data_IF_181903066118
#
_entry.id   IF_181903066118
#
_cell.length_a   1.000
_cell.length_b   1.000
_cell.length_c   1.000
_cell.angle_alpha   90.00
_cell.angle_beta   90.00
_cell.angle_gamma   90.00
#
_symmetry.space_group_name_H-M   'P 1'
#
loop_
_entity.id
_entity.type
_entity.pdbx_description
1 polymer ?
#
# COMPACT_ATOMS: atom_id res chain seq x y z
N UNK A 1 11.18 42.69 -32.03
CA UNK A 1 9.84 42.23 -31.36
C UNK A 1 10.07 40.80 -31.38
N UNK A 2 10.12 39.86 -32.17
CA UNK A 2 10.39 38.64 -32.49
C UNK A 2 11.41 37.98 -30.96
N UNK A 3 12.20 38.92 -31.13
CA UNK A 3 12.60 37.77 -29.77
C UNK A 3 12.44 38.01 -28.79
N UNK A 4 11.75 38.91 -28.67
CA UNK A 4 11.18 39.31 -27.24
C UNK A 4 9.82 38.49 -26.96
N UNK A 5 8.90 38.46 -28.18
CA UNK A 5 7.83 37.41 -28.20
C UNK A 5 8.22 35.85 -27.58
N UNK A 6 9.12 35.35 -28.79
CA UNK A 6 9.90 34.24 -28.61
C UNK A 6 10.53 33.79 -26.75
N UNK A 7 11.00 34.96 -26.21
CA UNK A 7 11.57 34.58 -24.71
C UNK A 7 9.78 34.74 -24.13
N UNK A 8 8.83 35.40 -24.27
CA UNK A 8 7.69 35.16 -23.30
C UNK A 8 6.95 33.75 -23.46
N UNK A 9 6.74 33.28 -24.30
CA UNK A 9 6.56 32.20 -24.69
C UNK A 9 7.56 31.35 -24.12
N UNK A 10 8.36 31.06 -23.66
CA UNK A 10 9.46 30.31 -23.13
C UNK A 10 9.33 30.37 -21.62
N UNK A 11 9.13 31.00 -21.40
CA UNK A 11 8.88 31.86 -19.96
C UNK A 11 7.47 31.12 -19.36
N UNK A 12 6.58 32.00 -20.13
CA UNK A 12 5.13 30.99 -19.86
C UNK A 12 5.29 29.17 -20.32
N UNK A 13 5.94 28.88 -20.43
CA UNK A 13 5.94 27.51 -21.16
C UNK A 13 6.93 26.92 -19.50
N UNK A 14 7.49 27.47 -18.99
CA UNK A 14 8.34 27.18 -17.60
C UNK A 14 7.43 27.19 -16.67
N UNK A 15 6.51 28.43 -16.52
CA UNK A 15 5.55 28.61 -15.56
C UNK A 15 4.65 27.43 -15.59
N UNK A 16 4.26 26.65 -16.51
CA UNK A 16 3.14 25.88 -16.49
C UNK A 16 3.91 24.27 -16.40
N UNK A 17 5.35 24.13 -16.75
CA UNK A 17 5.64 22.49 -17.05
C UNK A 17 6.21 22.59 -15.40
N UNK A 18 7.12 23.75 -15.01
CA UNK A 18 7.81 23.83 -13.78
C UNK A 18 7.27 23.01 -12.40
N UNK A 19 6.03 23.35 -12.36
CA UNK A 19 5.13 22.78 -11.49
C UNK A 19 5.08 21.60 -11.45
N UNK A 20 4.99 20.97 -12.75
CA UNK A 20 4.51 19.68 -13.08
C UNK A 20 5.95 18.09 -12.85
N UNK A 21 6.71 19.18 -13.35
CA UNK A 21 8.02 18.76 -13.39
C UNK A 21 8.75 18.44 -11.43
N UNK A 22 8.52 19.37 -11.15
CA UNK A 22 8.42 19.73 -9.50
C UNK A 22 7.84 18.37 -8.47
N UNK A 23 6.40 18.29 -8.66
CA UNK A 23 5.62 16.99 -8.48
C UNK A 23 6.46 16.05 -8.78
N UNK A 24 6.42 15.27 -10.25
CA UNK A 24 7.03 14.35 -10.33
C UNK A 24 8.51 14.28 -9.37
N UNK A 25 9.03 14.76 -9.66
CA UNK A 25 10.53 14.24 -9.13
C UNK A 25 10.35 14.12 -7.52
N UNK A 26 9.65 15.43 -6.75
CA UNK A 26 9.05 15.04 -5.46
C UNK A 26 8.49 13.81 -5.42
N UNK A 27 7.80 13.12 -6.00
CA UNK A 27 7.27 12.13 -5.92
C UNK A 27 8.05 10.73 -6.20
N UNK A 28 8.82 10.58 -7.12
CA UNK A 28 10.33 9.64 -7.14
C UNK A 28 10.82 10.10 -6.22
N UNK A 29 11.14 10.89 -5.64
CA UNK A 29 12.02 11.17 -4.66
C UNK A 29 11.33 10.12 -3.24
N UNK A 30 10.31 10.75 -2.70
CA UNK A 30 9.09 9.87 -2.16
C UNK A 30 9.32 8.07 -2.15
N UNK A 31 9.06 7.54 -3.36
CA UNK A 31 9.45 6.28 -3.73
C UNK A 31 10.47 5.61 -3.19
N UNK A 32 11.36 6.35 -4.14
CA UNK A 32 12.79 5.86 -3.58
C UNK A 32 13.39 5.84 -2.48
N UNK A 33 12.69 6.81 -1.19
CA UNK A 33 12.70 6.73 0.21
C UNK A 33 12.46 5.24 0.98
N UNK A 34 10.79 5.26 0.02
CA UNK A 34 10.12 4.17 0.77
C UNK A 34 10.68 2.53 0.39
N UNK A 35 11.45 2.76 -0.98
CA UNK A 35 12.18 1.08 -1.10
C UNK A 35 13.39 1.00 -0.07
N UNK A 36 13.74 1.98 -0.11
CA UNK A 36 15.11 2.18 0.40
C UNK A 36 14.83 1.88 2.17
N UNK A 37 14.21 2.68 2.67
CA UNK A 37 13.23 2.16 4.14
C UNK A 37 12.88 0.52 4.42
N UNK A 38 12.03 0.08 3.34
CA UNK A 38 11.64 -1.26 2.89
C UNK A 38 12.76 -2.47 3.16
N UNK A 39 13.83 -1.92 2.24
CA UNK A 39 15.07 -2.68 1.82
C UNK A 39 15.64 -3.03 3.28
N UNK A 40 16.14 -1.88 4.23
CA UNK A 40 16.72 -1.71 5.62
C UNK A 40 16.39 -2.40 6.14
N UNK A 41 14.67 -1.93 6.30
CA UNK A 41 14.17 -2.87 7.78
C UNK A 41 14.60 -4.18 7.30
N UNK A 42 14.62 -4.81 6.03
CA UNK A 42 14.64 -6.58 5.68
C UNK A 42 16.06 -6.49 6.31
N UNK A 43 16.81 -5.76 5.53
CA UNK A 43 18.62 -6.15 5.62
C UNK A 43 18.29 -6.42 7.41
N UNK A 44 18.20 -5.13 8.51
CA UNK A 44 18.34 -5.54 9.94
C UNK A 44 17.59 -6.39 10.12
N UNK A 45 16.81 -7.14 9.70
CA UNK A 45 15.88 -8.46 9.73
C UNK A 45 16.09 -9.37 9.20
N UNK A 46 17.10 -9.55 8.56
CA UNK A 46 18.13 -10.42 7.97
C UNK A 46 17.02 -11.56 7.01
N UNK A 47 15.83 -10.39 6.51
CA UNK A 47 15.01 -10.83 5.15
C UNK A 47 15.58 -10.52 3.72
N UNK A 48 15.16 -11.69 3.16
CA UNK A 48 15.50 -11.58 1.78
C UNK A 48 13.98 -11.08 1.26
N UNK A 49 13.91 -9.98 0.83
CA UNK A 49 12.23 -9.96 -0.13
C UNK A 49 12.01 -10.81 -1.22
N UNK A 50 10.93 -11.50 -1.43
CA UNK A 50 11.03 -12.35 -2.35
C UNK A 50 9.74 -11.26 -3.70
N UNK A 51 8.56 -10.77 -2.47
CA UNK A 51 7.89 -9.84 -3.29
C UNK A 51 7.80 -8.28 -2.47
N UNK A 52 7.72 -7.33 -2.97
CA UNK A 52 7.48 -5.94 -2.20
C UNK A 52 6.22 -5.77 -2.98
N UNK A 53 5.44 -4.39 -2.40
CA UNK A 53 4.70 -3.26 -2.36
C UNK A 53 4.70 -2.05 -1.90
N UNK A 54 4.82 -1.21 -2.58
CA UNK A 54 5.33 0.08 -2.41
C UNK A 54 3.93 0.91 -2.50
N UNK A 55 3.31 1.59 -1.87
CA UNK A 55 2.15 2.58 -1.63
C UNK A 55 2.40 3.60 -0.52
N UNK A 56 1.26 4.72 -0.91
CA UNK A 56 1.17 5.45 0.20
C UNK A 56 -0.01 5.51 1.76
N UNK A 57 -0.01 3.82 1.57
CA UNK A 57 -0.49 4.08 2.58
C UNK A 57 -0.51 2.92 3.46
N UNK A 58 0.45 1.94 2.69
CA UNK A 58 1.60 0.75 3.60
C UNK A 58 2.62 0.68 2.52
N UNK A 59 3.58 0.07 3.16
CA UNK A 59 4.63 -0.92 2.54
C UNK A 59 4.92 -2.52 2.74
N UNK A 60 4.78 -3.24 1.97
CA UNK A 60 4.93 -5.04 2.06
C UNK A 60 6.27 -5.37 1.93
N UNK A 61 6.41 -6.45 2.38
CA UNK A 61 7.72 -7.04 2.07
C UNK A 61 7.21 -8.80 2.80
N UNK A 62 7.45 -9.80 1.82
CA UNK A 62 7.38 -11.19 1.69
C UNK A 62 8.81 -11.47 1.85
N UNK A 63 9.68 -12.45 2.75
CA UNK A 63 10.57 -13.49 2.55
C UNK A 63 9.75 -14.78 2.90
N UNK A 64 9.85 -15.59 1.74
CA UNK A 64 9.29 -17.11 1.39
C UNK A 64 10.28 -18.13 2.16
N UNK A 65 11.71 -17.45 2.49
CA UNK A 65 12.36 -18.72 2.58
C UNK A 65 11.93 -18.40 4.40
N UNK A 66 12.52 -17.70 4.97
CA UNK A 66 12.67 -16.96 6.09
C UNK A 66 11.18 -16.77 7.04
N UNK A 67 9.38 -17.26 5.64
CA UNK A 67 8.26 -17.07 6.31
C UNK A 67 8.39 -16.14 7.22
N UNK A 68 8.68 -14.83 6.83
CA UNK A 68 8.68 -13.50 7.24
C UNK A 68 7.96 -11.82 6.91
N UNK A 69 7.05 -11.84 7.23
CA UNK A 69 5.86 -10.58 6.82
C UNK A 69 6.70 -8.96 7.19
N UNK A 70 7.03 -8.16 6.35
CA UNK A 70 6.92 -7.03 6.95
C UNK A 70 5.71 -5.97 6.40
N UNK A 71 5.57 -5.67 7.59
CA UNK A 71 4.00 -4.07 7.53
C UNK A 71 4.78 -3.15 7.73
N UNK A 72 4.99 -2.00 6.75
CA UNK A 72 5.04 -0.91 7.38
C UNK A 72 4.19 0.30 7.12
N UNK A 73 3.74 1.32 8.08
CA UNK A 73 3.01 2.10 7.75
C UNK A 73 3.45 3.76 7.27
N UNK A 74 4.20 4.21 6.13
CA UNK A 74 4.41 5.44 5.95
C UNK A 74 3.70 7.06 6.49
N UNK A 75 2.03 6.38 7.09
CA UNK A 75 1.51 7.83 7.23
C UNK A 75 1.63 7.87 9.15
N UNK A 76 2.42 6.92 9.34
CA UNK A 76 2.22 6.64 11.30
C UNK A 76 4.27 6.89 11.32
N UNK A 77 4.55 7.90 11.07
CA UNK A 77 6.12 8.03 11.21
C UNK A 77 6.55 6.87 10.28
N UNK A 78 6.24 5.88 9.75
CA UNK A 78 7.38 4.86 8.88
C UNK A 78 7.22 3.53 10.32
N UNK A 79 5.92 3.53 11.07
CA UNK A 79 6.24 2.45 11.91
C UNK A 79 6.08 1.15 11.50
N UNK A 80 6.69 -0.27 11.63
CA UNK A 80 6.48 -0.83 11.10
C UNK A 80 6.53 -2.60 12.14
N UNK A 81 5.79 -3.42 11.51
CA UNK A 81 5.81 -4.34 12.26
C UNK A 81 6.92 -6.13 11.09
N UNK A 82 7.41 -6.60 12.18
CA UNK A 82 8.29 -8.06 11.98
C UNK A 82 7.54 -8.91 11.76
N UNK A 83 6.58 -9.84 10.84
CA UNK A 83 5.79 -10.86 11.70
C UNK A 83 6.34 -12.13 10.96
N UNK A 84 6.57 -13.38 11.76
CA UNK A 84 6.71 -14.70 11.49
C UNK A 84 5.39 -15.44 11.12
N UNK A 85 5.64 -15.30 9.60
CA UNK A 85 4.19 -16.06 9.22
C UNK A 85 4.18 -17.91 9.96
N UNK A 86 5.71 -18.25 10.85
CA UNK A 86 5.11 -19.49 11.04
C UNK A 86 4.02 -19.58 12.50
N UNK A 87 4.11 -18.10 13.30
CA UNK A 87 3.00 -17.75 14.18
C UNK A 87 1.93 -17.64 14.07
N UNK A 88 1.09 -17.80 12.41
CA UNK A 88 -0.14 -17.32 11.84
C UNK A 88 -0.84 -18.36 11.65
N UNK A 89 -2.10 -19.03 11.68
CA UNK A 89 -2.81 -19.95 11.44
C UNK A 89 -3.67 -19.75 10.07
N UNK A 90 -4.13 -17.97 9.86
CA UNK A 90 -4.86 -17.38 8.83
C UNK A 90 -4.75 -16.42 8.31
N UNK A 91 -4.71 -16.30 7.24
CA UNK A 91 -4.93 -14.94 6.32
C UNK A 91 -6.29 -15.22 6.00
N UNK A 92 -7.40 -13.46 5.92
CA UNK A 92 -8.08 -13.36 5.53
C UNK A 92 -8.57 -12.24 4.64
N UNK A 93 -9.84 -11.77 3.48
CA UNK A 93 -9.86 -10.48 2.93
C UNK A 93 -10.84 -10.32 3.93
N UNK A 94 -10.99 -9.18 4.92
CA UNK A 94 -12.41 -8.80 5.41
C UNK A 94 -12.68 -7.77 4.26
N UNK A 95 -13.84 -7.23 3.99
CA UNK A 95 -15.02 -5.95 3.51
C UNK A 95 -16.10 -5.58 4.35
N UNK A 96 -15.76 -3.92 4.03
CA UNK A 96 -17.51 -3.92 4.49
C UNK A 96 -17.86 -2.95 3.38
N UNK A 97 -19.27 -2.94 3.60
CA UNK A 97 -19.84 -2.46 2.60
C UNK A 97 -21.37 -1.48 2.91
N UNK A 98 -21.80 -0.61 2.77
CA UNK A 98 -22.93 0.03 2.96
C UNK A 98 -24.23 0.11 1.80
N UNK A 99 -25.12 0.12 2.11
CA UNK A 99 -26.35 0.06 1.38
C UNK A 99 -26.15 1.59 1.06
N UNK A 100 -26.41 1.90 -0.70
CA UNK A 100 -26.48 2.99 -1.32
C UNK A 100 -28.04 3.31 -1.15
N UNK A 101 -27.84 4.54 -0.83
CA UNK A 101 -29.25 5.47 -0.58
C UNK A 101 -29.97 5.76 -1.91
N UNK A 102 -31.29 5.29 -2.30
CA UNK A 102 -31.92 5.75 -3.26
C UNK A 102 -31.81 4.91 -4.40
N UNK A 103 -31.01 3.72 -4.34
CA UNK A 103 -30.75 2.40 -5.54
C UNK A 103 -31.98 1.87 -5.39
N UNK A 104 -32.04 1.58 -6.59
CA UNK A 104 -33.44 0.33 -6.89
C UNK A 104 -33.56 -0.98 -6.71
N UNK A 105 -31.98 -1.02 -6.43
CA UNK A 105 -31.71 -2.77 -6.35
C UNK A 105 -30.77 -2.40 -5.23
N UNK A 106 -30.89 -3.53 -4.69
CA UNK A 106 -29.22 -3.84 -3.16
C UNK A 106 -28.40 -3.60 -3.60
N UNK A 107 -28.12 -2.40 -4.18
CA UNK A 107 -26.83 -2.00 -4.43
C UNK A 107 -26.06 -1.82 -3.34
N UNK A 108 -24.49 -2.47 -2.81
CA UNK A 108 -23.79 -1.82 -2.35
C UNK A 108 -22.13 -1.08 -2.33
N UNK A 109 -22.02 -0.12 -1.62
CA UNK A 109 -20.74 0.62 -1.83
C UNK A 109 -19.56 -0.03 -0.70
N UNK A 110 -18.71 -0.66 -1.28
CA UNK A 110 -17.53 -0.86 -0.71
C UNK A 110 -16.39 0.14 -0.07
N UNK A 111 -16.76 0.20 1.44
CA UNK A 111 -16.56 1.12 2.12
C UNK A 111 -15.01 1.07 2.61
N UNK A 112 -14.56 -0.67 2.79
CA UNK A 112 -13.49 -0.68 3.63
C UNK A 112 -12.68 -2.03 2.86
N UNK A 113 -11.88 -2.53 2.93
CA UNK A 113 -10.66 -3.41 2.19
C UNK A 113 -9.49 -3.95 3.81
N UNK A 114 -9.69 -4.94 4.24
CA UNK A 114 -8.37 -5.22 5.27
C UNK A 114 -7.96 -6.42 4.19
N UNK A 115 -6.93 -6.89 5.12
CA UNK A 115 -6.11 -7.92 5.35
C UNK A 115 -5.88 -8.48 6.86
N UNK A 116 -6.98 -9.62 7.33
CA UNK A 116 -6.53 -9.42 8.78
C UNK A 116 -5.57 -10.78 8.95
N UNK A 117 -4.51 -10.84 9.88
CA UNK A 117 -3.38 -12.06 10.70
C UNK A 117 -4.03 -12.57 11.48
N UNK A 118 -4.42 -13.86 11.64
CA UNK A 118 -4.54 -14.58 13.01
C UNK A 118 -3.80 -15.50 13.30
N UNK A 119 -3.85 -15.59 14.86
CA UNK A 119 -2.82 -16.51 15.34
C UNK A 119 -3.63 -17.64 15.85
N UNK A 120 -3.17 -18.89 16.01
CA UNK A 120 -3.91 -19.90 16.27
C UNK A 120 -4.39 -19.97 17.94
N UNK A 121 -3.76 -19.62 18.68
CA UNK A 121 -4.06 -19.73 20.33
C UNK A 121 -3.41 -18.46 20.88
N UNK A 122 -4.09 -17.58 21.77
CA UNK A 122 -5.54 -17.43 21.14
C UNK A 122 -5.76 -17.11 19.91
N UNK A 123 -7.20 -17.16 19.39
CA UNK A 123 -7.79 -16.68 18.33
C UNK A 123 -7.33 -14.83 18.60
N UNK A 124 -6.60 -14.57 17.84
CA UNK A 124 -5.77 -13.31 18.15
C UNK A 124 -5.46 -12.49 16.90
N UNK A 125 -6.01 -11.22 16.72
CA UNK A 125 -5.85 -10.68 15.18
C UNK A 125 -4.26 -9.98 15.78
N UNK A 126 -3.58 -10.34 14.82
CA UNK A 126 -2.08 -9.95 14.92
C UNK A 126 -1.97 -8.52 14.70
N UNK A 127 -2.26 -8.48 13.45
CA UNK A 127 -2.24 -7.74 12.33
C UNK A 127 -3.60 -7.09 10.95
N UNK A 128 -3.91 -5.70 11.21
CA UNK A 128 -4.85 -5.67 10.38
C UNK A 128 -3.67 -4.61 8.80
N UNK A 129 -3.89 -5.23 8.12
CA UNK A 129 -3.78 -4.00 6.60
C UNK A 129 -4.82 -3.83 5.94
N UNK A 130 -4.44 -2.27 6.04
CA UNK A 130 -5.91 -2.02 5.62
C UNK A 130 -5.28 -1.48 3.81
N UNK A 131 -6.01 -1.75 3.29
CA UNK A 131 -6.04 -1.54 1.38
C UNK A 131 -6.68 -0.44 0.89
N UNK A 132 -8.03 -0.52 1.67
CA UNK A 132 -9.34 0.53 1.03
C UNK A 132 -9.34 1.39 2.61
N UNK A 133 -9.99 2.24 2.22
CA UNK A 133 -11.04 2.94 3.48
C UNK A 133 -11.52 4.00 2.56
N UNK A 134 -12.69 4.44 2.49
CA UNK A 134 -13.55 5.37 1.84
C UNK A 134 -13.52 6.98 2.06
N UNK A 135 -13.03 6.49 3.56
CA UNK A 135 -12.57 8.21 4.35
C UNK A 135 -11.34 8.51 4.15
N UNK A 136 -10.52 7.25 3.60
CA UNK A 136 -9.16 7.96 3.14
C UNK A 136 -9.26 8.82 1.96
N UNK A 137 -8.04 9.95 2.13
CA UNK A 137 -8.15 10.97 1.05
C UNK A 137 -7.42 10.51 -0.17
N UNK A 138 -7.34 9.15 -0.22
CA UNK A 138 -6.49 8.27 -1.33
C UNK A 138 -7.56 8.00 -2.54
N UNK A 139 -7.04 8.27 -3.30
CA UNK A 139 -8.01 8.40 -5.13
C UNK A 139 -7.78 6.97 -6.05
N UNK A 140 -7.90 6.19 -4.39
CA UNK A 140 -7.94 4.55 -4.92
C UNK A 140 -9.10 3.69 -5.36
N UNK A 141 -9.12 3.13 -6.46
CA UNK A 141 -10.24 2.15 -6.56
C UNK A 141 -10.67 1.21 -5.61
N UNK A 142 -11.63 0.63 -5.24
CA UNK A 142 -11.61 -0.45 -4.05
C UNK A 142 -11.61 -1.71 -5.05
N UNK A 143 -12.44 -1.95 -6.54
CA UNK A 143 -11.68 -2.75 -7.44
C UNK A 143 -10.10 -3.54 -7.41
N UNK A 144 -9.32 -2.17 -7.50
CA UNK A 144 -7.79 -2.51 -7.75
C UNK A 144 -7.00 -2.59 -6.10
N UNK A 145 -7.64 -2.50 -5.35
CA UNK A 145 -7.22 -2.45 -4.07
C UNK A 145 -7.87 -3.76 -3.50
N UNK A 146 -8.86 -4.03 -3.88
CA UNK A 146 -9.30 -5.55 -3.57
C UNK A 146 -8.38 -6.66 -4.65
N UNK A 147 -7.87 -6.25 -5.60
CA UNK A 147 -7.11 -7.19 -6.20
C UNK A 147 -5.97 -7.65 -5.50
N UNK A 148 -5.70 -6.55 -5.31
CA UNK A 148 -4.18 -6.48 -4.64
C UNK A 148 -3.83 -6.96 -2.81
N UNK A 149 -5.13 -6.95 -2.11
CA UNK A 149 -5.17 -7.52 -1.05
C UNK A 149 -5.37 -8.74 -1.33
N UNK A 150 -6.19 -9.50 -2.54
CA UNK A 150 -6.27 -10.82 -3.17
C UNK A 150 -4.45 -11.36 -3.22
N UNK A 151 -4.14 -10.74 -4.09
CA UNK A 151 -2.47 -10.96 -4.47
C UNK A 151 -1.63 -11.18 -3.06
N UNK A 152 -1.95 -10.19 -2.21
CA UNK A 152 -0.98 -10.70 -0.74
C UNK A 152 -1.54 -11.44 -0.40
N UNK A 153 -2.74 -11.89 -0.34
CA UNK A 153 -3.72 -12.78 0.44
C UNK A 153 -3.13 -14.12 0.35
N UNK A 154 -3.12 -14.49 -0.71
CA UNK A 154 -2.63 -15.68 -1.70
C UNK A 154 -1.03 -15.79 -1.52
N UNK A 155 -0.05 -14.49 -1.54
CA UNK A 155 1.10 -14.81 -1.01
C UNK A 155 1.30 -15.55 0.33
N UNK A 156 0.69 -14.99 1.17
CA UNK A 156 0.45 -15.09 2.74
C UNK A 156 0.19 -16.43 3.07
N UNK A 157 -0.97 -17.05 2.79
CA UNK A 157 -1.58 -18.43 2.51
C UNK A 157 -0.46 -19.26 2.58
N UNK A 158 0.57 -18.77 0.80
CA UNK A 158 1.55 -20.27 0.25
C UNK A 158 2.38 -20.12 2.10
N UNK A 159 2.66 -19.28 2.47
CA UNK A 159 3.85 -19.21 3.51
C UNK A 159 3.15 -19.52 4.86
N UNK A 160 1.96 -19.58 5.05
CA UNK A 160 1.59 -19.74 6.44
C UNK A 160 2.39 -21.56 6.97
N UNK A 161 1.90 -21.87 7.91
CA UNK A 161 2.36 -23.02 8.67
C UNK A 161 1.36 -23.86 8.29
N UNK A 162 1.83 -25.46 7.44
CA UNK A 162 0.24 -26.13 7.39
C UNK A 162 0.37 -26.84 8.70
#
# INVERSE_FOLDING_TARGET
MENASVAIGIVLLLVFIGPILYLIFRQSAKEKLHVSSLKKISTDHQMQLDDMEINNLFLLGIDNNAKKLIIVEPQKNMEFNVIDLNNINESYISKKTIPVPGATKNRTAVTHISLELIKNNPKQRVSEITFYDEDDNASLSAESQLFLANKWNDLIQRNLSA
#
